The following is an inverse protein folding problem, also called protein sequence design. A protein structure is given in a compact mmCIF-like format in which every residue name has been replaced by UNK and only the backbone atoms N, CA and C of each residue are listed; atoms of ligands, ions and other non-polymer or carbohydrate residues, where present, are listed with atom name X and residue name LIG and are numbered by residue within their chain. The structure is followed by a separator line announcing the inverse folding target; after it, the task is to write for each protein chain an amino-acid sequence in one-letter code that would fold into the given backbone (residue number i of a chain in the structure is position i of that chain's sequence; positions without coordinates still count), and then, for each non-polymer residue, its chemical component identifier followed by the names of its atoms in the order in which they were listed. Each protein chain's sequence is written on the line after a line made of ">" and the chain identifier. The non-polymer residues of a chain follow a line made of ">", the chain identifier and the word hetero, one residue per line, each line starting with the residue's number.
data_IF_866349870186
#
_entry.id   IF_866349870186
#
_cell.length_a   1.000
_cell.length_b   1.000
_cell.length_c   1.000
_cell.angle_alpha   90.00
_cell.angle_beta   90.00
_cell.angle_gamma   90.00
#
_symmetry.space_group_name_H-M   'P 1'
#
loop_
_entity.id
_entity.type
_entity.pdbx_description
1 polymer ?
#
# COMPACT_ATOMS: atom_id res chain seq x y z
N UNK A 1 8.10 -38.58 -9.11
CA UNK A 1 7.77 -37.28 -9.22
C UNK A 1 7.78 -36.44 -8.10
N UNK A 2 8.22 -35.47 -8.02
CA UNK A 2 8.49 -34.71 -7.05
C UNK A 2 7.46 -33.50 -6.90
N UNK A 3 6.72 -33.89 -6.27
CA UNK A 3 5.45 -32.85 -5.98
C UNK A 3 6.10 -31.21 -6.00
N UNK A 4 5.62 -30.35 -7.16
CA UNK A 4 5.98 -29.50 -7.34
C UNK A 4 4.98 -28.29 -5.59
N UNK A 5 6.06 -28.43 -4.69
CA UNK A 5 5.57 -27.58 -3.72
C UNK A 5 5.46 -25.91 -4.21
N UNK A 6 4.70 -25.41 -4.75
CA UNK A 6 5.15 -24.29 -5.47
C UNK A 6 4.28 -23.19 -4.34
N UNK A 7 5.16 -22.80 -3.05
CA UNK A 7 4.45 -21.76 -2.32
C UNK A 7 3.51 -20.66 -2.95
N UNK A 8 2.35 -20.86 -2.66
CA UNK A 8 1.50 -20.35 -2.93
C UNK A 8 1.72 -18.54 -2.66
N UNK A 9 2.53 -18.04 -3.84
CA UNK A 9 2.57 -16.27 -3.17
C UNK A 9 1.83 -15.34 -3.14
N UNK A 10 1.50 -15.13 -2.14
CA UNK A 10 0.24 -14.67 -1.58
C UNK A 10 0.82 -12.56 -2.37
N UNK A 11 -1.04 -12.91 -2.86
CA UNK A 11 -0.87 -11.57 -4.03
C UNK A 11 -2.14 -11.09 -3.24
N UNK A 12 -2.00 -9.87 -2.11
CA UNK A 12 -2.93 -8.96 -2.07
C UNK A 12 -2.79 -7.43 -2.10
N UNK A 13 -3.14 -6.63 -1.90
CA UNK A 13 -3.42 -5.60 -1.93
C UNK A 13 -4.85 -4.34 -1.26
N UNK A 14 -4.39 -3.36 -0.89
CA UNK A 14 -5.45 -2.40 -0.06
C UNK A 14 -6.10 -1.77 -1.74
N UNK A 15 -7.50 -1.88 -1.76
CA UNK A 15 -8.24 -1.46 -2.70
C UNK A 15 -9.05 -0.16 -2.48
N UNK A 16 -9.36 -0.29 -1.56
CA UNK A 16 -9.82 1.18 -0.88
C UNK A 16 -9.44 1.26 0.60
N UNK A 17 -8.69 2.52 0.94
CA UNK A 17 -8.46 3.86 -0.25
C UNK A 17 -7.44 2.85 -1.60
N UNK A 18 -7.36 3.36 -2.59
CA UNK A 18 -6.47 2.44 -3.31
C UNK A 18 -5.02 2.88 -2.98
N UNK A 19 -4.31 1.87 -3.21
CA UNK A 19 -2.97 1.80 -2.66
C UNK A 19 -2.31 2.75 -4.12
N UNK A 20 -1.32 2.66 -4.11
CA UNK A 20 -0.34 3.48 -5.18
C UNK A 20 -0.12 2.88 -6.38
N UNK A 21 0.48 1.67 -5.98
CA UNK A 21 0.38 0.80 -7.40
C UNK A 21 -0.88 -0.18 -7.83
N UNK A 22 -2.27 -0.03 -6.87
CA UNK A 22 -3.62 -0.42 -7.62
C UNK A 22 -4.02 0.51 -8.18
N UNK A 23 -3.55 2.12 -7.74
CA UNK A 23 -4.54 3.15 -8.03
C UNK A 23 -4.04 3.29 -9.76
N UNK A 24 -2.94 3.04 -10.10
CA UNK A 24 -1.77 2.85 -11.33
C UNK A 24 -2.16 1.56 -12.24
N UNK A 25 -2.57 0.71 -11.67
CA UNK A 25 -3.52 -0.50 -12.56
C UNK A 25 -4.71 -0.31 -12.94
N UNK A 26 -5.37 0.15 -11.46
CA UNK A 26 -7.43 0.12 -12.15
C UNK A 26 -6.78 1.07 -13.69
N UNK A 27 -6.54 1.95 -13.29
CA UNK A 27 -6.75 3.18 -13.93
C UNK A 27 -5.97 3.36 -15.36
N UNK A 28 -5.09 2.64 -15.34
CA UNK A 28 -4.08 2.49 -16.60
C UNK A 28 -3.65 1.10 -17.00
N UNK A 29 -4.09 0.34 -16.82
CA UNK A 29 -3.64 -1.01 -16.66
C UNK A 29 -4.14 -1.40 -18.13
N UNK A 30 -5.37 -1.27 -18.88
CA UNK A 30 -5.67 -1.74 -19.89
C UNK A 30 -5.21 -0.63 -20.95
N UNK A 31 -4.89 0.52 -20.46
CA UNK A 31 -4.56 1.48 -21.51
C UNK A 31 -2.89 2.32 -21.43
N UNK A 32 -1.62 1.56 -20.86
CA UNK A 32 -0.33 1.63 -20.04
C UNK A 32 0.32 2.46 -21.44
N UNK A 33 0.17 1.77 -22.82
CA UNK A 33 0.37 3.16 -23.68
C UNK A 33 -0.42 4.47 -24.28
N UNK A 34 -1.21 4.99 -23.65
CA UNK A 34 -1.91 5.49 -23.86
C UNK A 34 -0.97 7.32 -23.22
N UNK A 35 -0.95 7.86 -24.31
CA UNK A 35 0.05 9.67 -23.77
C UNK A 35 -0.31 10.61 -22.89
N UNK A 36 -1.76 10.45 -22.56
CA UNK A 36 -2.66 11.10 -21.88
C UNK A 36 -1.95 10.60 -20.18
N UNK A 37 -1.18 9.36 -19.85
CA UNK A 37 -1.25 9.46 -18.67
C UNK A 37 -0.28 10.06 -18.15
N UNK A 38 0.95 10.61 -18.73
CA UNK A 38 2.16 11.54 -18.42
C UNK A 38 1.47 12.89 -18.06
N UNK A 39 0.28 13.44 -18.38
CA UNK A 39 -0.42 14.75 -18.16
C UNK A 39 -1.34 14.05 -17.07
N UNK A 40 -2.05 13.21 -17.17
CA UNK A 40 -3.34 13.20 -16.03
C UNK A 40 -2.88 12.65 -14.77
N UNK A 41 -1.95 11.84 -14.79
CA UNK A 41 -1.23 11.47 -14.12
C UNK A 41 0.02 11.17 -13.65
N UNK A 42 0.90 11.62 -13.79
CA UNK A 42 2.40 12.29 -13.76
C UNK A 42 3.06 11.25 -12.87
N UNK A 43 2.92 10.71 -11.52
CA UNK A 43 2.98 10.01 -11.01
C UNK A 43 3.45 8.47 -11.03
N UNK A 44 2.13 7.73 -11.82
CA UNK A 44 1.51 6.64 -12.35
C UNK A 44 2.54 6.59 -13.82
N UNK A 45 2.53 7.61 -14.14
CA UNK A 45 3.95 7.13 -15.67
C UNK A 45 4.82 7.64 -14.96
N UNK A 46 5.60 8.00 -14.26
CA UNK A 46 6.98 7.98 -13.71
C UNK A 46 7.25 6.48 -13.42
N UNK A 47 6.44 5.83 -12.22
CA UNK A 47 6.43 4.45 -12.29
C UNK A 47 6.28 3.89 -12.93
N UNK A 48 5.11 3.75 -13.84
CA UNK A 48 5.26 2.82 -15.22
C UNK A 48 7.03 2.92 -16.32
N UNK A 49 7.16 4.66 -16.51
CA UNK A 49 8.36 4.50 -17.07
C UNK A 49 9.68 3.93 -16.15
N UNK A 50 9.71 4.13 -15.01
CA UNK A 50 10.72 3.54 -14.17
C UNK A 50 10.89 1.84 -13.87
N UNK A 51 9.88 1.37 -13.71
CA UNK A 51 9.53 -0.07 -13.43
C UNK A 51 8.52 -0.27 -14.25
N UNK A 52 7.70 -0.88 -15.54
CA UNK A 52 6.54 -1.15 -15.44
C UNK A 52 5.77 -2.74 -14.75
N UNK A 53 6.74 -3.35 -13.99
CA UNK A 53 6.10 -4.46 -12.75
C UNK A 53 5.79 -3.53 -11.86
N UNK A 54 6.20 -2.03 -11.34
CA UNK A 54 5.12 -1.78 -10.25
C UNK A 54 4.08 -2.47 -10.39
N UNK A 55 3.51 -1.42 -11.85
CA UNK A 55 2.06 -1.92 -12.16
C UNK A 55 1.78 -2.87 -12.05
N UNK A 56 2.11 -3.59 -12.86
CA UNK A 56 1.83 -5.09 -13.05
C UNK A 56 0.88 -6.28 -11.81
N UNK A 57 2.21 -5.77 -11.09
CA UNK A 57 2.95 -6.86 -9.83
C UNK A 57 2.38 -5.61 -8.73
N UNK A 58 1.26 -5.09 -8.90
CA UNK A 58 -0.02 -4.13 -7.86
C UNK A 58 -0.12 -5.10 -6.57
N UNK A 59 -0.57 -6.58 -6.52
CA UNK A 59 -0.70 -7.12 -5.62
C UNK A 59 0.64 -7.64 -4.76
N UNK A 60 2.06 -8.05 -4.81
CA UNK A 60 3.31 -7.98 -4.62
C UNK A 60 3.59 -7.50 -3.89
N UNK A 61 3.67 -6.53 -3.05
CA UNK A 61 4.41 -5.67 -2.50
C UNK A 61 4.49 -6.24 -1.14
N UNK A 62 4.98 -7.59 -1.16
CA UNK A 62 5.68 -8.40 -0.03
C UNK A 62 7.09 -8.50 0.67
N UNK A 63 7.16 -8.93 1.90
CA UNK A 63 8.31 -8.81 2.03
C UNK A 63 8.62 -10.43 3.08
N UNK A 64 9.62 -11.48 3.21
CA UNK A 64 9.23 -12.82 3.93
C UNK A 64 10.23 -12.09 4.99
N UNK A 65 10.11 -13.15 6.35
CA UNK A 65 10.89 -13.39 7.40
C UNK A 65 11.12 -11.81 8.05
N UNK A 66 10.62 -10.92 8.07
CA UNK A 66 10.14 -9.89 8.85
C UNK A 66 10.18 -9.81 10.15
N UNK A 67 9.47 -10.89 10.74
CA UNK A 67 9.51 -10.76 12.45
C UNK A 67 8.89 -10.29 12.96
N UNK A 68 7.49 -9.13 12.55
CA UNK A 68 7.06 -8.06 13.27
C UNK A 68 8.30 -6.75 13.31
N UNK A 69 9.33 -6.98 12.86
CA UNK A 69 10.37 -5.84 13.20
C UNK A 69 10.38 -4.64 11.71
N UNK A 70 9.19 -4.40 11.62
CA UNK A 70 9.17 -3.66 10.75
C UNK A 70 9.78 -2.39 10.62
N UNK A 71 10.21 -1.56 11.51
CA UNK A 71 10.58 -0.37 11.44
C UNK A 71 11.96 -0.46 11.86
N UNK A 72 12.74 -1.32 12.16
CA UNK A 72 13.95 -1.92 12.10
C UNK A 72 14.35 -2.39 10.65
N UNK A 73 13.57 -3.29 9.83
CA UNK A 73 14.01 -3.29 8.69
C UNK A 73 13.24 -2.83 7.64
N UNK A 74 12.51 -1.76 7.78
CA UNK A 74 11.87 -1.19 6.68
C UNK A 74 12.49 0.46 6.73
N UNK A 75 13.61 1.09 6.12
CA UNK A 75 14.01 2.47 6.23
C UNK A 75 13.36 3.56 5.94
N UNK A 76 13.89 4.19 6.35
CA UNK A 76 13.05 5.51 6.14
C UNK A 76 12.75 6.18 4.97
N UNK A 77 11.94 6.41 4.04
CA UNK A 77 11.59 6.55 2.84
C UNK A 77 11.69 5.80 1.74
N UNK A 78 11.77 4.41 2.75
CA UNK A 78 11.01 3.00 1.47
C UNK A 78 9.74 2.71 1.90
N UNK A 79 8.88 3.27 2.47
CA UNK A 79 7.94 2.47 3.31
C UNK A 79 6.53 2.05 1.87
N UNK A 80 6.34 2.62 1.38
CA UNK A 80 5.45 2.76 0.26
C UNK A 80 6.22 1.45 -0.57
N UNK A 81 7.10 1.03 -1.03
CA UNK A 81 7.54 0.24 -1.77
C UNK A 81 8.08 -0.98 -1.05
N UNK A 82 7.53 -1.18 0.48
CA UNK A 82 8.17 -2.05 1.52
C UNK A 82 9.50 -2.48 1.54
N UNK A 83 10.65 -1.63 1.05
CA UNK A 83 12.10 -1.71 0.72
C UNK A 83 12.53 -2.22 -0.41
N UNK A 84 11.47 -2.74 -1.40
CA UNK A 84 11.62 -3.44 -2.68
C UNK A 84 11.93 -2.77 -4.07
N UNK A 85 13.17 -2.46 -4.34
CA UNK A 85 14.27 -1.97 -5.24
C UNK A 85 12.92 -1.51 -6.65
N UNK A 86 12.65 -2.72 -6.72
CA UNK A 86 11.18 -2.45 -8.21
C UNK A 86 10.30 -1.80 -8.05
N UNK A 87 10.13 -1.14 -6.60
CA UNK A 87 9.01 -0.56 -6.47
C UNK A 87 9.32 1.03 -6.01
N UNK A 88 10.97 1.14 -5.68
CA UNK A 88 11.04 2.31 -5.40
C UNK A 88 10.33 3.26 -5.77
N UNK A 89 9.64 3.77 -6.73
CA UNK A 89 8.76 4.89 -7.37
C UNK A 89 7.94 5.08 -6.47
N UNK A 90 7.37 4.16 -6.12
CA UNK A 90 6.27 4.12 -5.01
C UNK A 90 6.33 4.93 -4.09
N UNK A 91 7.94 5.22 -3.48
CA UNK A 91 8.47 6.33 -2.08
C UNK A 91 8.35 7.61 -3.24
N UNK A 92 8.49 7.90 -4.27
CA UNK A 92 8.82 9.35 -4.29
C UNK A 92 7.54 10.49 -3.93
N UNK A 93 7.94 11.34 -3.51
CA UNK A 93 6.77 12.65 -2.83
C UNK A 93 6.73 13.11 -4.53
N UNK A 94 5.00 13.56 -4.64
CA UNK A 94 4.00 14.15 -5.77
C UNK A 94 3.05 14.15 -5.64
N UNK A 95 2.10 14.23 -6.97
CA UNK A 95 0.73 14.39 -6.98
C UNK A 95 0.21 13.37 -7.03
N UNK A 96 0.29 12.20 -6.36
CA UNK A 96 -0.38 10.91 -6.18
C UNK A 96 -2.05 11.70 -6.28
N UNK A 97 -3.00 9.47 -6.82
CA UNK A 97 -3.88 10.56 -6.47
C UNK A 97 -4.91 10.05 -5.68
N UNK A 98 -5.04 11.27 -5.00
CA UNK A 98 -5.88 10.85 -3.40
C UNK A 98 -7.43 10.07 -3.92
N UNK A 99 -7.79 9.37 -2.65
CA UNK A 99 -9.64 8.58 -2.50
C UNK A 99 -9.86 9.80 -1.32
N UNK A 100 -11.17 10.58 -1.65
CA UNK A 100 -11.46 11.48 -0.84
C UNK A 100 -12.09 10.23 0.89
N UNK A 101 -12.11 10.68 1.76
CA UNK A 101 -12.37 10.22 3.05
C UNK A 101 -12.76 11.08 4.01
N UNK A 102 -14.11 10.37 4.60
CA UNK A 102 -14.27 11.61 6.05
C UNK A 102 -13.23 11.26 7.03
N UNK A 103 -12.99 11.58 7.90
CA UNK A 103 -12.96 11.47 9.75
C UNK A 103 -12.63 9.70 10.09
N UNK A 104 -13.87 9.26 9.57
CA UNK A 104 -14.07 7.54 9.85
C UNK A 104 -14.51 6.84 8.47
N UNK A 105 -13.45 5.90 8.14
CA UNK A 105 -13.84 5.24 6.86
C UNK A 105 -13.63 3.48 6.67
N UNK A 106 -14.21 2.94 5.75
CA UNK A 106 -13.74 1.81 6.16
C UNK A 106 -12.37 1.38 4.79
N UNK A 107 -11.33 0.60 5.59
CA UNK A 107 -10.26 -0.20 4.50
C UNK A 107 -10.77 -1.23 4.36
N UNK A 108 -10.41 -1.37 2.93
CA UNK A 108 -11.01 -2.62 1.92
C UNK A 108 -9.42 -3.58 1.43
N UNK A 109 -9.04 -4.48 1.77
CA UNK A 109 -8.33 -5.29 1.17
C UNK A 109 -8.92 -6.64 0.23
N UNK A 110 -8.14 -6.60 -0.79
CA UNK A 110 -8.60 -7.99 -1.69
C UNK A 110 -7.03 -8.91 -1.17
N UNK A 111 -7.38 -9.93 -1.19
CA UNK A 111 -5.86 -11.22 -1.05
C UNK A 111 -6.77 -12.13 -2.25
N UNK A 112 -6.28 -12.07 -3.74
CA UNK A 112 -6.28 -13.36 -4.42
C UNK A 112 -6.28 -14.90 -3.81
N UNK A 113 -5.37 -15.19 -2.68
CA UNK A 113 -5.40 -16.34 -2.24
C UNK A 113 -6.04 -16.76 -1.19
N UNK A 114 -6.56 -15.71 -0.70
CA UNK A 114 -7.34 -15.72 0.91
C UNK A 114 -6.80 -16.20 2.02
N UNK A 115 -5.41 -15.16 2.35
CA UNK A 115 -4.32 -16.39 3.02
C UNK A 115 -4.93 -15.61 4.79
N UNK A 116 -5.92 -14.79 5.01
CA UNK A 116 -5.98 -14.06 6.68
C UNK A 116 -4.96 -13.39 6.52
N UNK A 117 -5.53 -12.69 8.05
CA UNK A 117 -4.47 -12.06 8.90
C UNK A 117 -4.67 -12.20 9.98
N UNK A 118 -3.06 -12.00 10.22
CA UNK A 118 -3.12 -12.04 12.04
C UNK A 118 -3.43 -10.67 12.47
N UNK A 119 -2.91 -9.68 11.82
CA UNK A 119 -3.32 -8.64 12.32
C UNK A 119 -3.01 -7.50 10.60
N UNK A 120 -3.87 -6.23 10.62
CA UNK A 120 -3.35 -5.15 10.11
C UNK A 120 -2.67 -3.97 10.65
N UNK A 121 -2.09 -3.21 10.63
CA UNK A 121 -1.14 -2.01 11.18
C UNK A 121 -1.37 -0.79 10.35
N UNK A 122 -2.35 -0.37 10.98
CA UNK A 122 -2.66 1.46 10.08
C UNK A 122 -2.15 2.44 10.39
N UNK A 123 -1.13 3.17 9.48
CA UNK A 123 -0.65 4.21 10.38
C UNK A 123 -1.42 5.28 8.91
N UNK A 124 -0.92 6.86 9.73
CA UNK A 124 -1.19 7.98 8.97
C UNK A 124 -0.46 9.22 8.94
N UNK A 125 -0.04 10.15 8.03
CA UNK A 125 1.16 10.58 8.23
C UNK A 125 0.34 11.72 9.53
N UNK A 126 1.47 12.07 9.89
CA UNK A 126 0.90 13.53 10.87
C UNK A 126 0.28 14.82 10.45
N UNK A 127 -0.19 15.91 10.98
CA UNK A 127 -0.99 17.15 10.11
C UNK A 127 0.24 17.35 10.35
N UNK A 128 0.20 18.30 9.27
CA UNK A 128 1.73 19.16 8.26
C UNK A 128 2.57 18.60 7.38
N UNK A 129 1.98 17.12 7.65
CA UNK A 129 3.05 16.05 6.41
C UNK A 129 2.48 16.66 4.96
N UNK A 130 3.54 17.29 4.06
CA UNK A 130 3.44 17.47 2.85
C UNK A 130 3.96 16.05 1.71
N UNK A 131 2.81 15.00 1.47
CA UNK A 131 3.26 14.30 0.29
C UNK A 131 3.22 14.67 -1.18
N UNK A 132 3.59 15.76 -1.38
CA UNK A 132 3.96 15.71 -2.57
C UNK A 132 5.38 16.24 -2.63
N UNK A 133 6.02 16.78 -1.60
CA UNK A 133 7.39 17.22 -1.34
C UNK A 133 8.61 16.34 -0.21
N UNK A 134 7.31 15.62 0.58
CA UNK A 134 8.34 14.80 1.99
C UNK A 134 8.17 12.88 1.03
N UNK A 135 9.00 11.99 1.11
CA UNK A 135 9.15 10.50 1.73
C UNK A 135 8.43 10.34 2.84
N UNK A 136 7.44 9.24 3.01
CA UNK A 136 6.99 8.86 3.94
C UNK A 136 8.19 8.44 4.97
N UNK A 137 8.40 8.95 6.28
CA UNK A 137 9.41 7.60 7.43
C UNK A 137 8.59 7.76 8.40
N UNK A 138 8.71 6.86 9.36
CA UNK A 138 8.32 6.68 10.65
C UNK A 138 8.24 7.52 11.19
N UNK A 139 9.02 8.36 11.76
CA UNK A 139 8.88 9.58 11.75
C UNK A 139 7.45 10.25 11.69
N UNK A 140 6.95 9.83 10.56
CA UNK A 140 5.99 10.97 9.99
C UNK A 140 4.65 10.55 10.33
N UNK A 141 4.77 9.59 10.57
CA UNK A 141 3.42 8.13 11.02
C UNK A 141 3.28 8.38 12.39
N UNK A 142 1.99 8.19 12.63
CA UNK A 142 0.85 8.00 13.77
C UNK A 142 0.15 6.72 13.64
N UNK A 143 0.19 5.65 14.31
CA UNK A 143 -0.47 4.34 14.15
C UNK A 143 -1.52 4.88 14.95
N UNK A 144 -2.79 4.37 13.92
CA UNK A 144 -3.92 4.71 13.86
C UNK A 144 -4.68 3.42 14.98
N UNK A 145 -4.55 2.28 14.53
CA UNK A 145 -4.71 0.83 15.14
C UNK A 145 -4.20 -0.57 14.44
N UNK A 146 -4.56 -1.39 15.37
CA UNK A 146 -3.70 -2.19 14.77
C UNK A 146 -5.10 -3.70 15.47
N UNK A 147 -5.35 -4.17 14.10
CA UNK A 147 -6.72 -4.92 14.08
C UNK A 147 -6.41 -6.49 15.02
N UNK A 148 -7.46 -7.15 15.30
CA UNK A 148 -7.23 -8.04 15.39
C UNK A 148 -7.28 -9.11 14.22
N UNK A 149 -7.29 -10.78 14.55
CA UNK A 149 -7.29 -11.35 13.61
C UNK A 149 -7.91 -11.89 12.30
N UNK A 150 -7.69 -12.07 11.31
CA UNK A 150 -9.17 -12.28 10.08
C UNK A 150 -8.75 -13.47 9.76
N UNK A 151 -9.75 -14.56 10.06
CA UNK A 151 -10.21 -15.49 8.84
C UNK A 151 -9.55 -15.45 7.57
N UNK A 152 -9.37 -16.42 6.66
CA UNK A 152 -8.72 -16.95 5.58
C UNK A 152 -10.14 -16.25 4.93
N UNK A 153 -10.37 -14.78 3.77
CA UNK A 153 -11.29 -14.61 2.89
C UNK A 153 -10.34 -13.90 1.41
N UNK A 154 -10.96 -13.50 0.69
CA UNK A 154 -10.38 -13.08 -0.32
C UNK A 154 -10.79 -11.70 -0.58
N UNK A 155 -11.56 -11.41 0.64
CA UNK A 155 -11.96 -9.67 0.91
C UNK A 155 -11.87 -9.37 2.58
N UNK A 156 -11.63 -8.59 2.89
CA UNK A 156 -11.30 -8.06 4.00
C UNK A 156 -11.67 -6.72 4.20
N UNK A 157 -12.51 -5.91 5.12
CA UNK A 157 -12.52 -4.73 5.45
C UNK A 157 -12.45 -4.44 6.94
N UNK A 158 -12.44 -3.30 7.34
CA UNK A 158 -11.95 -2.96 8.92
C UNK A 158 -12.45 -1.31 8.73
N UNK A 159 -12.82 -0.52 9.82
CA UNK A 159 -13.02 0.95 9.93
C UNK A 159 -11.47 1.14 10.37
N UNK A 160 -11.54 2.47 10.17
CA UNK A 160 -10.19 3.35 10.62
C UNK A 160 -11.22 4.77 11.44
N UNK A 161 -10.38 5.72 11.79
CA UNK A 161 -10.77 6.95 12.22
C UNK A 161 -9.26 7.54 12.34
N UNK A 162 -9.43 8.66 11.60
CA UNK A 162 -8.28 9.86 11.30
C UNK A 162 -8.67 11.18 12.11
N UNK A 163 -9.26 11.06 12.87
CA UNK A 163 -9.81 12.52 13.79
C UNK A 163 -8.84 13.29 14.14
N UNK A 164 -8.83 14.35 14.26
CA UNK A 164 -7.91 15.91 14.36
C UNK A 164 -6.72 15.90 12.69
N UNK A 165 -7.38 14.97 11.58
CA UNK A 165 -6.56 15.48 10.22
C UNK A 165 -7.33 16.00 9.56
N UNK A 166 -6.73 16.84 8.41
CA UNK A 166 -7.79 17.11 7.29
C UNK A 166 -6.55 16.95 6.43
N UNK A 167 -6.80 17.51 4.71
CA UNK A 167 -6.49 17.69 4.08
C UNK A 167 -5.76 16.17 3.34
N UNK A 168 -5.23 16.51 2.37
CA UNK A 168 -4.01 15.07 1.76
C UNK A 168 -2.90 15.24 2.99
N UNK A 169 -3.20 13.22 3.30
CA UNK A 169 -2.54 12.22 3.96
C UNK A 169 -2.04 11.47 3.11
N UNK A 170 -1.11 10.36 3.80
CA UNK A 170 -0.83 8.65 3.62
C UNK A 170 -1.38 7.98 4.45
N UNK A 171 -2.44 7.40 4.03
CA UNK A 171 -2.86 6.20 4.73
C UNK A 171 -1.51 4.63 4.43
N UNK A 172 -0.50 4.52 5.90
CA UNK A 172 0.13 3.13 5.45
C UNK A 172 -0.14 2.07 6.19
N UNK A 173 0.06 0.90 5.51
CA UNK A 173 -0.77 -0.41 5.87
C UNK A 173 0.14 -1.60 5.67
N UNK A 174 0.49 -2.09 6.93
CA UNK A 174 1.44 -3.16 7.38
C UNK A 174 0.18 -4.45 7.25
N UNK A 175 0.27 -5.35 6.01
CA UNK A 175 -0.57 -6.71 6.62
C UNK A 175 0.53 -7.68 6.66
N UNK A 176 -0.09 -8.41 8.15
CA UNK A 176 0.60 -9.34 8.58
C UNK A 176 -0.41 -10.46 7.96
N UNK A 177 0.43 -11.54 6.62
CA UNK A 177 -0.72 -12.62 6.67
C UNK A 177 -0.59 -13.82 7.47
N UNK A 178 -1.33 -14.83 7.55
CA UNK A 178 -1.39 -15.69 9.06
C UNK A 178 -0.84 -16.88 7.99
N UNK A 179 -0.37 -17.37 7.63
CA UNK A 179 -0.25 -18.66 7.07
C UNK A 179 1.51 -18.87 7.02
N UNK A 180 2.58 -17.49 6.94
CA UNK A 180 3.56 -17.45 7.19
C UNK A 180 4.31 -16.03 8.00
N UNK A 181 5.74 -16.46 7.57
CA UNK A 181 6.46 -14.83 8.28
C UNK A 181 6.04 -13.90 6.96
N UNK A 182 4.91 -13.32 6.39
CA UNK A 182 4.79 -12.45 5.58
C UNK A 182 4.65 -11.21 5.73
N UNK A 183 5.13 -9.86 5.43
CA UNK A 183 4.10 -8.65 5.71
C UNK A 183 4.63 -7.77 3.82
N UNK A 184 3.22 -7.30 3.97
CA UNK A 184 2.78 -6.66 2.97
C UNK A 184 2.75 -5.24 3.28
N UNK A 185 3.28 -3.95 2.74
CA UNK A 185 3.33 -2.68 3.06
C UNK A 185 2.91 -1.91 1.73
N UNK A 186 2.14 -1.16 2.04
CA UNK A 186 1.10 -0.31 0.73
C UNK A 186 0.69 1.40 1.63
N UNK A 187 1.36 2.46 0.38
CA UNK A 187 0.85 3.48 0.81
C UNK A 187 -0.42 3.75 -0.11
N UNK A 188 -1.40 4.49 0.38
CA UNK A 188 -2.79 5.26 -0.30
C UNK A 188 -2.92 6.57 -0.14
N UNK A 189 -2.66 7.73 -0.67
CA UNK A 189 -2.90 8.81 -0.82
C UNK A 189 -4.26 9.16 -0.37
N UNK A 190 -4.45 9.45 0.45
CA UNK A 190 -6.19 9.89 0.96
C UNK A 190 -6.30 11.91 1.20
N UNK A 191 -7.66 12.28 1.02
CA UNK A 191 -7.65 13.58 1.19
C UNK A 191 -8.96 13.36 2.14
N UNK A 192 -8.87 13.61 3.41
CA UNK A 192 -9.87 13.70 4.62
C UNK A 192 -10.40 15.06 4.53
N UNK A 193 -11.77 15.29 4.24
CA UNK A 193 -12.57 15.90 4.30
C UNK A 193 -13.08 16.12 5.58
#
# INVERSE_FOLDING_TARGET
>A
MVPWTGAAQAHGTIINPASRAYQCWKTWGNQHTNPAMQQQDPMCWRAFQANPDTMWNWMSALRDGLGGQYQARTPDGQLCSNALSRNDTLNQPGAWKTTTVGSSFTVQMYDQASHGADYFRVYVTKQGFNPTTQRVGWGNLDLITTTGRYAPAQNISFNVSVSGRSGNHVLFVIWKASHMDQAYMWCSDINIA
#
